data_IF_791130570603
#
_entry.id   IF_791130570603
#
_cell.length_a   1.000
_cell.length_b   1.000
_cell.length_c   1.000
_cell.angle_alpha   90.00
_cell.angle_beta   90.00
_cell.angle_gamma   90.00
#
_symmetry.space_group_name_H-M   'P 1'
#
loop_
_entity.id
_entity.type
_entity.pdbx_description
1 polymer ?
#
# COMPACT_ATOMS: atom_id res chain seq x y z
N UNK A 1 -20.02 17.58 -5.75
CA UNK A 1 -19.52 16.16 -5.33
C UNK A 1 -19.40 15.23 -7.20
N UNK A 2 -17.98 14.99 -7.30
CA UNK A 2 -17.97 14.21 -8.20
C UNK A 2 -17.05 12.93 -8.24
N UNK A 3 -17.86 11.48 -7.93
CA UNK A 3 -17.37 10.33 -7.31
C UNK A 3 -16.38 10.21 -8.79
N UNK A 4 -15.85 8.95 -8.34
CA UNK A 4 -14.92 8.06 -9.21
C UNK A 4 -15.34 8.03 -10.01
N UNK A 5 -16.57 7.78 -10.92
CA UNK A 5 -17.46 7.59 -11.75
C UNK A 5 -17.14 9.14 -12.78
N UNK A 6 -16.98 10.41 -12.54
CA UNK A 6 -16.54 11.48 -13.19
C UNK A 6 -14.84 11.24 -14.01
N UNK A 7 -13.83 10.38 -13.34
CA UNK A 7 -12.70 10.48 -14.17
C UNK A 7 -12.95 9.38 -15.31
N UNK A 8 -13.87 7.87 -14.87
CA UNK A 8 -13.83 7.27 -16.29
C UNK A 8 -15.00 7.66 -16.89
N UNK A 9 -15.75 8.89 -16.68
CA UNK A 9 -17.02 9.37 -17.82
C UNK A 9 -16.10 9.83 -18.68
N UNK A 10 -15.16 10.48 -18.29
CA UNK A 10 -14.68 10.94 -19.66
C UNK A 10 -13.23 10.45 -20.54
N UNK A 11 -13.19 9.17 -20.32
CA UNK A 11 -12.15 8.17 -20.58
C UNK A 11 -13.20 7.77 -22.58
N UNK A 12 -14.36 8.17 -22.47
CA UNK A 12 -15.54 8.16 -23.62
C UNK A 12 -14.75 8.88 -24.81
N UNK A 13 -13.95 9.57 -24.66
CA UNK A 13 -13.40 10.85 -26.07
C UNK A 13 -11.98 10.32 -26.53
N UNK A 14 -12.51 9.17 -27.63
CA UNK A 14 -11.21 8.81 -28.63
C UNK A 14 -10.30 9.31 -28.87
N UNK A 15 -8.87 8.90 -28.13
CA UNK A 15 -8.26 9.48 -29.48
C UNK A 15 -7.69 8.50 -30.49
N UNK A 16 -7.75 9.12 -31.36
CA UNK A 16 -7.67 8.38 -33.41
C UNK A 16 -6.85 7.43 -33.19
N UNK A 17 -6.75 6.38 -32.76
CA UNK A 17 -6.38 5.12 -33.49
C UNK A 17 -6.74 3.97 -33.38
N UNK A 18 -7.38 3.51 -34.64
CA UNK A 18 -8.06 2.36 -34.87
C UNK A 18 -8.09 1.02 -34.10
N UNK A 19 -8.46 1.37 -32.87
CA UNK A 19 -8.99 0.17 -31.78
C UNK A 19 -10.66 0.00 -31.89
N UNK A 20 -10.79 -0.95 -32.19
CA UNK A 20 -12.15 -1.90 -31.59
C UNK A 20 -12.78 -1.10 -30.41
N UNK A 21 -13.89 -0.38 -31.10
CA UNK A 21 -14.73 0.50 -29.64
C UNK A 21 -15.16 -0.33 -28.80
N UNK A 22 -14.33 -0.57 -27.66
CA UNK A 22 -14.39 -1.02 -26.53
C UNK A 22 -15.11 0.13 -25.53
N UNK A 23 -16.01 -0.48 -25.08
CA UNK A 23 -17.37 0.12 -24.06
C UNK A 23 -16.98 -0.07 -22.33
N UNK A 24 -16.45 0.89 -22.05
CA UNK A 24 -16.22 1.26 -19.93
C UNK A 24 -17.27 1.27 -19.25
N UNK A 25 -17.85 0.19 -19.19
CA UNK A 25 -19.00 0.39 -17.33
C UNK A 25 -18.59 0.55 -16.45
N UNK A 26 -19.17 1.13 -15.53
CA UNK A 26 -18.22 1.60 -14.16
C UNK A 26 -19.28 1.24 -13.24
N UNK A 27 -19.05 0.66 -12.13
CA UNK A 27 -20.23 0.71 -11.35
C UNK A 27 -19.16 0.87 -9.60
N UNK A 28 -19.86 2.24 -9.18
CA UNK A 28 -19.40 2.64 -7.41
C UNK A 28 -19.41 1.33 -7.00
N UNK A 29 -18.34 1.09 -5.67
CA UNK A 29 -18.76 0.63 -4.25
C UNK A 29 -18.60 0.94 -3.53
N UNK A 30 -18.86 1.28 -2.34
CA UNK A 30 -19.08 1.99 -1.10
C UNK A 30 -18.24 1.16 0.02
N UNK A 31 -17.37 0.03 -0.47
CA UNK A 31 -16.74 -0.75 0.94
C UNK A 31 -15.33 -1.88 -0.07
N UNK A 32 -14.21 -2.14 0.52
CA UNK A 32 -12.95 -2.29 -0.47
C UNK A 32 -13.38 -3.75 -0.21
N UNK A 33 -14.17 -4.57 -0.14
CA UNK A 33 -13.89 -6.23 -0.48
C UNK A 33 -15.04 -6.66 -1.09
N UNK A 34 -16.07 -6.03 -1.78
CA UNK A 34 -16.89 -6.33 -3.05
C UNK A 34 -16.38 -6.34 -4.12
N UNK A 35 -15.65 -5.11 -4.42
CA UNK A 35 -14.83 -5.02 -6.08
C UNK A 35 -13.62 -5.69 -5.94
N UNK A 36 -13.35 -6.57 -4.82
CA UNK A 36 -12.79 -7.90 -5.46
C UNK A 36 -13.12 -9.28 -5.45
N UNK A 37 -14.34 -9.44 -4.73
CA UNK A 37 -14.99 -10.43 -4.93
C UNK A 37 -15.78 -10.56 -6.11
N UNK A 38 -15.75 -8.98 -6.86
CA UNK A 38 -16.64 -9.51 -8.15
C UNK A 38 -15.77 -9.41 -9.50
N UNK A 39 -14.84 -8.81 -8.90
CA UNK A 39 -13.64 -9.59 -10.23
C UNK A 39 -12.96 -11.23 -10.08
N UNK A 40 -12.82 -11.76 -9.02
CA UNK A 40 -12.51 -13.02 -8.73
C UNK A 40 -13.85 -13.86 -9.30
N UNK A 41 -15.01 -13.49 -8.71
CA UNK A 41 -16.09 -14.45 -9.49
C UNK A 41 -15.96 -13.77 -11.17
N UNK A 42 -15.22 -13.07 -11.68
CA UNK A 42 -15.34 -12.82 -13.33
C UNK A 42 -16.79 -12.27 -13.43
N UNK A 43 -17.55 -11.54 -12.74
CA UNK A 43 -18.75 -10.55 -13.37
C UNK A 43 -17.96 -9.55 -13.48
N UNK A 44 -16.88 -9.23 -13.02
CA UNK A 44 -16.23 -7.77 -13.73
C UNK A 44 -14.54 -8.26 -13.78
N UNK A 45 -14.17 -7.11 -15.24
CA UNK A 45 -12.75 -7.51 -15.85
C UNK A 45 -11.84 -7.08 -15.24
N UNK A 46 -11.81 -6.26 -14.34
CA UNK A 46 -11.37 -4.91 -13.23
C UNK A 46 -11.75 -4.46 -12.38
N UNK A 47 -10.68 -4.57 -11.05
CA UNK A 47 -11.39 -3.06 -10.19
C UNK A 47 -10.10 -2.32 -10.15
N UNK A 48 -10.27 -0.76 -9.50
CA UNK A 48 -9.69 0.47 -9.46
C UNK A 48 -9.92 1.05 -7.89
N UNK A 49 -9.22 0.61 -6.93
CA UNK A 49 -9.28 1.24 -5.90
C UNK A 49 -8.34 0.58 -4.86
N UNK A 50 -7.62 0.22 -4.70
CA UNK A 50 -7.13 -0.46 -3.81
C UNK A 50 -5.38 -0.29 -4.14
N UNK A 51 -4.73 -0.10 -3.45
CA UNK A 51 -2.94 -0.40 -2.99
C UNK A 51 -2.11 -1.76 -3.22
N UNK A 52 -1.30 -1.84 -3.72
CA UNK A 52 -0.61 -2.89 -3.82
C UNK A 52 -0.74 -3.55 -2.22
N UNK A 53 -0.34 -3.33 -1.53
CA UNK A 53 -0.33 -4.14 -0.06
C UNK A 53 -1.63 -4.65 0.20
N UNK A 54 -3.14 -3.71 0.12
CA UNK A 54 -4.07 -4.60 0.57
C UNK A 54 -4.64 -5.93 -0.59
N UNK A 55 -4.03 -5.42 -1.94
CA UNK A 55 -4.17 -6.42 -2.81
C UNK A 55 -3.63 -7.77 -2.40
N UNK A 56 -2.16 -7.99 -1.90
CA UNK A 56 -1.56 -8.80 -1.71
C UNK A 56 -2.15 -9.72 -0.57
N UNK A 57 -2.97 -8.88 0.64
CA UNK A 57 -3.67 -9.02 2.26
C UNK A 57 -4.67 -9.79 1.48
N UNK A 58 -5.02 -9.03 0.99
CA UNK A 58 -6.77 -9.55 0.50
C UNK A 58 -6.68 -11.29 -0.16
N UNK A 59 -5.60 -11.39 -1.24
CA UNK A 59 -5.59 -12.65 -1.72
C UNK A 59 -4.61 -13.47 -0.97
N UNK A 60 -3.99 -12.87 0.35
CA UNK A 60 -3.73 -14.16 1.16
C UNK A 60 -4.86 -14.65 2.44
N UNK A 61 -5.55 -13.95 2.56
CA UNK A 61 -6.65 -13.60 3.87
C UNK A 61 -8.03 -14.48 3.10
N UNK A 62 -8.26 -14.45 2.00
CA UNK A 62 -9.34 -14.54 1.06
C UNK A 62 -9.09 -15.88 0.15
N UNK A 63 -8.20 -16.35 0.14
CA UNK A 63 -7.75 -17.09 -0.94
C UNK A 63 -8.34 -16.38 -2.39
N UNK A 64 -7.88 -15.24 -2.80
CA UNK A 64 -8.49 -14.62 -4.09
C UNK A 64 -6.77 -14.98 -4.92
N UNK A 65 -6.87 -14.79 -6.40
CA UNK A 65 -5.92 -14.99 -7.46
C UNK A 65 -5.97 -13.29 -8.47
N UNK A 66 -6.12 -12.48 -7.61
CA UNK A 66 -5.90 -10.94 -8.05
C UNK A 66 -4.86 -10.99 -8.45
N UNK A 67 -4.68 -10.27 -9.33
CA UNK A 67 -2.69 -9.77 -10.14
C UNK A 67 -2.99 -8.66 -10.47
N UNK A 68 -2.11 -7.68 -9.87
CA UNK A 68 -1.89 -5.98 -10.54
C UNK A 68 -1.69 -5.97 -11.89
N UNK A 69 -2.66 -5.33 -12.83
CA UNK A 69 -2.24 -5.09 -14.12
C UNK A 69 -1.31 -3.44 -14.52
N UNK A 70 -1.32 -2.91 -13.18
CA UNK A 70 -0.85 -1.21 -13.80
C UNK A 70 -1.36 -0.37 -12.42
N UNK A 71 -0.10 0.20 -12.09
CA UNK A 71 -0.08 0.81 -11.25
C UNK A 71 -0.40 2.78 -11.64
N UNK A 72 -1.08 3.38 -11.43
CA UNK A 72 -1.88 4.17 -11.64
C UNK A 72 -1.56 5.74 -10.94
N UNK A 73 -2.30 5.74 -9.47
CA UNK A 73 -1.87 6.88 -8.96
C UNK A 73 -1.37 6.30 -7.56
N UNK A 74 -1.04 7.75 -6.63
CA UNK A 74 -1.29 7.66 -5.18
C UNK A 74 -1.95 8.62 -4.72
N UNK A 75 -2.42 7.57 -3.21
CA UNK A 75 -3.24 8.87 -2.78
C UNK A 75 -2.37 9.29 -1.06
N UNK A 76 -2.10 10.13 -0.78
CA UNK A 76 -1.55 10.59 0.38
C UNK A 76 -2.29 10.02 1.48
N UNK A 77 -2.21 9.10 2.66
CA UNK A 77 -2.75 8.77 3.70
C UNK A 77 -2.46 10.02 4.96
N UNK A 78 -3.27 10.41 5.52
CA UNK A 78 -3.35 11.78 6.54
C UNK A 78 -4.27 11.51 7.92
N UNK A 79 -3.63 12.26 8.64
CA UNK A 79 -4.13 12.63 10.26
C UNK A 79 -5.16 13.83 9.89
N UNK A 80 -6.57 13.67 10.25
CA UNK A 80 -7.13 14.61 9.90
C UNK A 80 -8.10 15.14 11.28
N UNK A 81 -7.98 16.54 11.45
CA UNK A 81 -9.26 16.96 12.64
C UNK A 81 -10.15 15.90 13.17
N UNK A 82 -10.71 15.96 14.26
CA UNK A 82 -11.82 15.55 15.03
C UNK A 82 -12.57 16.69 15.56
N UNK A 83 -12.71 16.43 17.24
CA UNK A 83 -13.11 16.98 18.02
C UNK A 83 -11.31 18.28 18.56
N UNK A 84 -10.58 18.58 17.80
CA UNK A 84 -9.26 18.95 17.96
C UNK A 84 -8.51 19.38 16.56
N UNK A 85 -8.15 20.34 16.66
CA UNK A 85 -7.91 21.09 15.04
C UNK A 85 -6.30 21.17 15.18
N UNK A 86 -5.66 20.83 16.05
CA UNK A 86 -4.19 20.65 16.18
C UNK A 86 -3.98 19.42 16.83
N UNK A 87 -2.69 19.14 16.41
CA UNK A 87 -1.49 18.15 16.84
C UNK A 87 -1.03 18.19 18.30
N UNK A 88 -1.07 19.96 18.27
CA UNK A 88 -0.05 20.11 19.81
C UNK A 88 -1.14 20.31 20.80
N UNK A 89 -2.46 20.06 20.50
CA UNK A 89 -3.59 20.01 21.07
C UNK A 89 -3.52 18.47 21.93
N UNK A 90 -3.14 17.76 21.42
CA UNK A 90 -3.27 16.09 21.69
C UNK A 90 -2.53 16.12 23.24
N UNK A 91 -3.35 15.56 24.24
CA UNK A 91 -3.47 15.30 25.55
C UNK A 91 -3.48 13.37 25.90
N UNK A 92 -3.56 13.54 27.05
CA UNK A 92 -3.19 11.83 27.82
C UNK A 92 -4.79 11.20 27.80
N UNK A 93 -5.39 10.50 27.46
CA UNK A 93 -6.43 9.61 26.91
C UNK A 93 -7.07 10.05 25.86
N UNK A 94 -6.65 11.19 24.60
CA UNK A 94 -7.28 11.27 23.83
C UNK A 94 -7.44 10.01 22.78
N UNK A 95 -8.70 10.33 21.88
CA UNK A 95 -8.73 8.90 20.82
C UNK A 95 -8.68 9.07 19.58
N UNK A 96 -8.31 8.25 18.78
CA UNK A 96 -8.06 8.74 17.58
C UNK A 96 -8.45 7.44 16.54
N UNK A 97 -9.14 7.42 15.54
CA UNK A 97 -10.02 6.77 14.88
C UNK A 97 -9.59 6.16 13.48
N UNK A 98 -8.70 5.12 13.63
CA UNK A 98 -7.94 4.30 12.39
C UNK A 98 -8.54 2.92 11.68
N UNK A 99 -8.21 3.03 10.22
CA UNK A 99 -8.66 1.59 9.58
C UNK A 99 -8.04 0.52 10.13
N UNK A 100 -9.18 -0.80 9.90
CA UNK A 100 -9.17 -1.79 10.73
C UNK A 100 -9.01 -3.13 9.78
N UNK A 101 -8.33 -2.50 8.94
CA UNK A 101 -7.94 -3.68 7.52
C UNK A 101 -6.55 -3.77 7.82
N UNK A 102 -5.73 -4.71 7.94
CA UNK A 102 -4.75 -5.20 7.88
C UNK A 102 -2.98 -4.00 7.94
N UNK A 103 -3.26 -4.24 6.22
CA UNK A 103 -2.72 -3.26 5.71
C UNK A 103 -2.55 -1.71 5.92
N UNK A 104 -3.97 -1.24 6.26
CA UNK A 104 -4.53 0.30 6.24
C UNK A 104 -4.34 0.49 7.78
N UNK A 105 -4.32 -0.28 8.78
CA UNK A 105 -4.47 -0.32 10.08
C UNK A 105 -2.83 -0.10 10.36
N UNK A 106 -2.02 -0.74 9.67
CA UNK A 106 -0.79 -0.70 9.68
C UNK A 106 0.20 0.85 9.04
N UNK A 107 -0.54 1.03 8.43
CA UNK A 107 0.10 2.49 7.83
C UNK A 107 -0.58 3.81 8.31
N UNK A 108 -1.45 3.36 8.50
CA UNK A 108 -2.02 4.48 10.44
C UNK A 108 -1.35 4.55 11.31
N UNK A 109 -0.79 3.41 11.48
CA UNK A 109 0.08 3.07 13.06
C UNK A 109 1.53 3.75 12.70
N UNK A 110 2.02 3.55 11.22
CA UNK A 110 3.40 4.02 11.17
C UNK A 110 3.03 5.63 10.92
N UNK A 111 1.98 5.62 10.30
CA UNK A 111 1.61 7.48 10.25
C UNK A 111 1.73 8.21 11.64
N UNK A 112 0.91 7.51 12.76
CA UNK A 112 1.28 8.07 13.78
C UNK A 112 3.15 8.67 14.93
N UNK A 113 3.64 6.90 14.17
CA UNK A 113 4.62 7.17 14.76
C UNK A 113 5.70 7.70 14.34
N UNK A 114 5.44 8.40 13.30
CA UNK A 114 6.07 9.19 11.83
C UNK A 114 6.05 10.77 12.76
N UNK A 115 4.65 11.09 13.13
CA UNK A 115 4.43 12.07 13.99
C UNK A 115 4.76 12.29 15.70
N UNK A 116 5.20 11.00 15.71
CA UNK A 116 5.93 10.82 17.47
C UNK A 116 4.55 10.93 18.39
N UNK A 117 3.82 10.32 18.29
CA UNK A 117 2.40 10.41 18.66
C UNK A 117 2.37 9.00 19.47
N UNK A 118 2.80 7.74 18.61
CA UNK A 118 3.70 6.43 19.74
C UNK A 118 4.93 6.11 19.18
N UNK A 119 5.37 5.02 19.58
CA UNK A 119 6.36 3.98 18.83
C UNK A 119 6.02 2.88 18.65
N UNK A 120 6.42 2.06 17.64
CA UNK A 120 6.20 0.53 17.35
C UNK A 120 6.99 -0.25 18.04
N UNK A 121 7.01 -1.14 17.99
CA UNK A 121 7.83 -2.35 18.12
C UNK A 121 8.73 -2.38 16.49
N UNK A 122 10.31 -3.16 17.03
CA UNK A 122 11.76 -3.26 15.89
C UNK A 122 10.50 -3.97 15.00
N UNK A 123 10.84 -3.54 13.82
CA UNK A 123 9.72 -4.55 12.84
C UNK A 123 8.12 -4.62 12.32
N UNK A 124 7.96 -3.95 12.87
CA UNK A 124 6.58 -4.33 12.88
C UNK A 124 5.92 -4.19 11.49
N UNK A 125 6.15 -2.81 11.19
CA UNK A 125 6.54 -2.48 9.64
C UNK A 125 4.77 -2.67 9.10
N UNK A 126 4.81 -3.36 7.47
CA UNK A 126 3.47 -3.19 6.97
C UNK A 126 2.30 -4.39 7.50
N UNK A 127 2.72 -4.62 8.23
CA UNK A 127 1.70 -5.67 9.37
C UNK A 127 1.02 -5.34 10.88
N UNK A 128 2.01 -4.25 11.59
CA UNK A 128 1.60 -3.84 12.34
C UNK A 128 0.37 -3.56 12.93
N UNK A 129 -0.03 -4.22 14.44
CA UNK A 129 -1.35 -3.53 14.87
C UNK A 129 -1.26 -2.90 16.30
N UNK A 130 -2.09 -2.39 16.93
CA UNK A 130 -2.25 -2.10 18.33
C UNK A 130 -1.49 -2.81 19.20
N UNK A 131 -2.08 -4.20 19.06
CA UNK A 131 -0.43 -4.80 20.23
C UNK A 131 1.20 -4.61 19.85
N UNK A 132 1.34 -4.04 18.40
CA UNK A 132 2.72 -3.68 18.77
C UNK A 132 2.96 -2.47 18.96
N UNK A 133 2.29 -1.61 19.74
CA UNK A 133 2.93 -0.04 20.25
C UNK A 133 3.54 -0.49 21.24
N UNK A 134 4.77 -0.56 21.12
CA UNK A 134 5.87 -0.19 22.24
C UNK A 134 5.88 1.01 23.57
N UNK A 135 5.37 2.19 22.90
CA UNK A 135 5.47 3.05 23.81
C UNK A 135 3.70 4.22 23.15
N UNK A 136 3.34 4.61 24.23
CA UNK A 136 2.30 5.56 24.13
C UNK A 136 2.35 6.79 25.13
N UNK A 137 2.57 7.61 24.85
CA UNK A 137 3.32 8.63 25.73
C UNK A 137 2.26 9.58 26.01
N UNK A 138 1.10 9.53 25.27
CA UNK A 138 0.17 10.16 25.45
C UNK A 138 -1.12 9.27 25.75
N UNK A 139 -1.13 8.02 26.14
CA UNK A 139 -2.26 7.08 26.66
C UNK A 139 -3.35 7.28 25.44
N UNK A 140 -3.06 7.62 24.17
CA UNK A 140 -4.04 7.74 23.37
C UNK A 140 -4.53 6.48 23.05
N UNK A 141 -6.21 6.53 23.22
CA UNK A 141 -6.78 5.09 22.90
C UNK A 141 -6.94 4.94 21.01
N UNK A 142 -6.78 3.71 20.67
CA UNK A 142 -6.69 3.56 19.15
C UNK A 142 -7.93 2.93 18.94
N UNK A 143 -8.96 3.13 18.09
CA UNK A 143 -10.31 3.30 17.67
C UNK A 143 -10.03 2.57 16.87
N UNK A 144 -10.63 0.97 16.15
CA UNK A 144 -10.60 0.63 14.92
C UNK A 144 -11.66 0.34 15.06
N UNK A 145 -12.07 0.81 13.06
CA UNK A 145 -12.77 1.10 12.51
C UNK A 145 -13.17 0.92 10.90
N UNK A 146 -14.12 -0.22 10.59
CA UNK A 146 -14.09 -0.22 8.99
C UNK A 146 -13.24 1.07 7.89
N UNK A 147 -12.59 0.87 7.28
CA UNK A 147 -12.15 1.95 6.48
C UNK A 147 -13.43 3.45 6.40
N UNK A 148 -14.44 2.79 5.45
CA UNK A 148 -15.18 3.40 5.33
C UNK A 148 -15.94 4.28 6.40
N UNK A 149 -15.89 3.90 7.65
CA UNK A 149 -16.60 4.56 8.47
C UNK A 149 -15.61 5.60 9.60
N UNK A 150 -14.45 5.47 9.42
CA UNK A 150 -13.63 6.41 10.21
C UNK A 150 -14.15 7.81 9.98
N UNK A 151 -14.02 8.75 8.96
CA UNK A 151 -14.57 9.57 8.95
C UNK A 151 -15.96 10.31 9.30
N UNK A 152 -16.82 9.14 9.76
CA UNK A 152 -17.93 9.57 10.46
C UNK A 152 -18.25 9.58 11.92
N UNK A 153 -17.05 9.22 12.54
CA UNK A 153 -16.68 9.78 14.15
C UNK A 153 -16.13 10.73 14.49
N UNK A 154 -15.31 11.58 13.11
CA UNK A 154 -14.82 12.73 13.82
C UNK A 154 -15.29 13.96 15.05
N UNK A 155 -16.91 14.06 15.04
CA UNK A 155 -17.30 14.89 15.79
C UNK A 155 -17.29 13.73 17.02
N UNK A 156 -16.32 12.57 17.45
CA UNK A 156 -16.91 11.73 18.63
C UNK A 156 -15.39 11.45 19.21
N UNK A 157 -14.16 11.29 17.99
CA UNK A 157 -12.72 11.15 18.35
C UNK A 157 -12.02 12.62 18.28
N UNK A 158 -10.73 12.47 18.73
CA UNK A 158 -9.87 14.11 18.90
C UNK A 158 -9.10 14.20 17.51
N UNK A 159 -8.53 12.92 16.95
CA UNK A 159 -8.27 13.00 15.38
C UNK A 159 -8.85 11.44 14.66
N UNK A 160 -8.77 11.52 13.69
CA UNK A 160 -9.21 10.54 12.62
C UNK A 160 -7.89 10.46 11.39
N UNK A 161 -7.38 9.43 11.21
CA UNK A 161 -6.38 8.71 10.24
C UNK A 161 -7.30 7.95 9.16
N UNK A 162 -7.22 9.25 7.59
CA UNK A 162 -8.25 8.24 6.74
C UNK A 162 -7.47 8.24 5.45
N UNK A 163 -8.61 7.30 4.48
CA UNK A 163 -7.67 7.07 3.14
C UNK A 163 -8.00 8.30 2.04
N UNK A 164 -7.21 8.28 1.28
CA UNK A 164 -7.51 9.79 0.26
C UNK A 164 -8.79 9.90 -0.60
N UNK A 165 -9.43 8.63 -0.85
CA UNK A 165 -10.84 8.40 -1.34
C UNK A 165 -12.03 8.86 0.14
N UNK A 166 -11.81 8.38 1.34
CA UNK A 166 -12.74 8.52 2.30
C UNK A 166 -12.50 9.69 2.65
N UNK A 167 -11.60 10.80 2.62
CA UNK A 167 -10.94 12.02 3.25
C UNK A 167 -11.55 12.96 2.47
N UNK A 168 -11.46 12.49 0.96
CA UNK A 168 -12.36 13.50 -0.23
C UNK A 168 -13.83 13.22 -0.16
N UNK A 169 -14.36 12.21 0.29
CA UNK A 169 -15.81 11.77 0.74
C UNK A 169 -16.61 12.52 1.50
N UNK A 170 -15.49 12.98 2.53
CA UNK A 170 -15.78 13.52 3.93
C UNK A 170 -15.90 15.03 3.42
N UNK A 171 -14.96 15.56 2.71
CA UNK A 171 -15.09 16.71 1.88
C UNK A 171 -13.61 17.33 2.06
N UNK A 172 -12.82 16.36 3.05
CA UNK A 172 -11.43 16.86 3.52
C UNK A 172 -10.52 16.80 2.04
N UNK A 173 -9.50 17.91 2.10
CA UNK A 173 -8.12 17.71 1.23
C UNK A 173 -7.10 17.26 2.04
N UNK A 174 -6.34 16.79 1.47
CA UNK A 174 -4.60 16.42 2.29
C UNK A 174 -4.24 17.81 2.52
N UNK A 175 -4.17 18.96 1.69
CA UNK A 175 -3.21 19.61 1.25
C UNK A 175 -3.84 21.08 2.54
N UNK A 176 -5.06 20.49 2.49
CA UNK A 176 -5.37 22.18 3.31
C UNK A 176 -6.01 21.81 4.99
N UNK A 177 -6.73 20.16 5.13
CA UNK A 177 -7.15 20.04 6.03
C UNK A 177 -6.67 18.76 7.32
N UNK A 178 -5.30 18.20 6.41
CA UNK A 178 -5.02 17.46 6.72
C UNK A 178 -3.79 17.81 7.84
N UNK A 179 -3.76 17.49 9.34
CA UNK A 179 -2.98 17.64 10.20
C UNK A 179 -1.38 17.21 9.83
N UNK A 180 -1.68 16.19 9.48
CA UNK A 180 -0.45 15.72 9.10
C UNK A 180 -0.41 14.42 8.02
N UNK A 181 0.50 14.31 7.25
CA UNK A 181 0.00 13.19 6.16
C UNK A 181 1.86 12.53 5.16
N UNK A 182 1.51 11.69 4.76
CA UNK A 182 2.25 11.07 3.94
C UNK A 182 3.08 11.98 3.06
N UNK A 183 4.16 12.20 2.22
CA UNK A 183 5.02 12.74 1.51
C UNK A 183 4.66 12.06 0.12
N UNK A 184 4.46 12.96 -1.04
CA UNK A 184 4.52 12.33 -2.14
C UNK A 184 6.05 11.44 -2.69
N UNK A 185 7.17 12.56 -1.66
CA UNK A 185 8.34 11.27 -2.35
C UNK A 185 8.88 10.44 -1.28
N UNK A 186 8.14 10.14 -0.29
CA UNK A 186 8.20 9.06 0.41
C UNK A 186 8.36 7.68 0.22
N UNK A 187 8.89 6.92 0.72
CA UNK A 187 8.83 5.33 0.37
C UNK A 187 7.23 4.76 0.63
N UNK A 188 6.22 4.96 1.45
CA UNK A 188 5.18 5.51 1.13
C UNK A 188 4.18 5.74 0.03
N UNK A 189 4.77 6.70 -0.27
CA UNK A 189 4.23 6.90 -1.87
C UNK A 189 4.19 6.14 -3.01
N UNK A 190 5.59 4.93 -3.34
CA UNK A 190 5.98 3.93 -3.86
C UNK A 190 5.15 2.65 -3.61
N UNK A 191 4.88 2.19 -1.72
CA UNK A 191 4.38 1.16 -1.58
C UNK A 191 3.10 1.15 -1.78
N UNK A 192 2.44 2.62 -1.61
CA UNK A 192 0.68 2.43 -1.73
C UNK A 192 0.39 2.67 -2.75
N UNK A 193 0.96 2.30 -3.84
CA UNK A 193 0.36 2.73 -5.28
C UNK A 193 -0.66 1.65 -5.74
N UNK A 194 -1.97 2.73 -6.19
CA UNK A 194 -3.55 2.29 -6.33
C UNK A 194 -3.67 1.52 -7.64
N UNK A 195 -3.43 0.29 -7.94
CA UNK A 195 -3.95 -0.01 -9.35
C UNK A 195 -4.95 -0.63 -9.62
N UNK A 196 -4.97 -1.44 -10.89
CA UNK A 196 -6.18 -2.04 -11.76
C UNK A 196 -5.62 -3.50 -11.39
N UNK A 197 -6.68 -3.63 -10.62
CA UNK A 197 -6.55 -5.09 -10.17
C UNK A 197 -7.72 -6.07 -11.20
N UNK A 198 -7.38 -7.56 -11.99
CA UNK A 198 -7.87 -7.93 -12.28
C UNK A 198 -7.87 -9.94 -11.62
N UNK A 199 -8.17 -10.36 -12.94
CA UNK A 199 -8.06 -11.84 -11.99
C UNK A 199 -6.92 -12.02 -12.78
N UNK A 200 -6.23 -13.12 -12.32
CA UNK A 200 -4.68 -13.27 -12.99
C UNK A 200 -5.21 -14.33 -14.23
N UNK A 201 -4.02 -14.37 -15.04
CA UNK A 201 -4.34 -14.50 -16.39
C UNK A 201 -5.14 -14.01 -17.62
N UNK A 202 -5.39 -12.69 -16.83
CA UNK A 202 -6.57 -11.71 -17.95
C UNK A 202 -5.67 -10.03 -17.84
N UNK A 203 -4.39 -10.00 -17.13
CA UNK A 203 -3.41 -8.88 -16.89
C UNK A 203 -3.17 -8.30 -18.25
N UNK A 204 -2.56 -9.66 -19.15
CA UNK A 204 -2.44 -9.25 -20.63
C UNK A 204 -3.45 -8.91 -21.28
N UNK A 205 -4.65 -8.88 -21.41
CA UNK A 205 -5.51 -8.87 -22.44
C UNK A 205 -5.50 -7.82 -23.00
N UNK A 206 -5.50 -7.33 -24.34
CA UNK A 206 -6.26 -6.19 -25.04
C UNK A 206 -7.35 -4.94 -23.81
N UNK A 207 -8.26 -5.52 -23.61
CA UNK A 207 -8.64 -4.76 -22.89
C UNK A 207 -8.55 -4.20 -21.95
N UNK A 208 -7.46 -4.87 -20.78
CA UNK A 208 -7.21 -4.84 -19.70
C UNK A 208 -5.81 -3.56 -20.14
N UNK A 209 -4.90 -4.08 -20.89
CA UNK A 209 -3.99 -2.96 -21.56
C UNK A 209 -4.39 -1.62 -22.02
N UNK A 210 -5.15 -1.79 -23.14
CA UNK A 210 -6.06 -0.34 -23.44
C UNK A 210 -6.43 0.61 -22.21
N UNK A 211 -7.33 -0.42 -21.01
CA UNK A 211 -7.70 0.41 -20.08
C UNK A 211 -6.16 1.40 -18.93
N UNK A 212 -5.46 0.60 -18.93
CA UNK A 212 -4.16 0.98 -18.33
C UNK A 212 -3.65 2.19 -19.03
N UNK A 213 -3.35 1.83 -20.05
CA UNK A 213 -2.58 2.90 -21.37
C UNK A 213 -3.59 3.90 -20.81
N UNK A 214 -4.75 4.53 -21.07
CA UNK A 214 -5.43 4.67 -21.38
C UNK A 214 -5.50 5.98 -19.78
N UNK A 215 -5.80 4.98 -18.69
CA UNK A 215 -5.20 6.06 -17.40
C UNK A 215 -4.00 6.46 -17.21
N UNK A 216 -3.25 5.91 -17.83
CA UNK A 216 -1.82 6.32 -17.38
C UNK A 216 -1.17 7.56 -18.94
N UNK A 217 -1.98 7.43 -19.80
CA UNK A 217 -2.29 9.01 -20.62
C UNK A 217 -1.87 10.21 -19.79
N UNK A 218 -1.08 11.20 -20.43
CA UNK A 218 -0.92 12.31 -20.17
C UNK A 218 -2.33 13.38 -19.90
N UNK A 219 -3.26 12.97 -20.11
CA UNK A 219 -4.66 13.80 -20.73
C UNK A 219 -5.13 13.43 -19.25
N UNK A 220 -4.86 12.54 -18.51
CA UNK A 220 -5.17 11.62 -17.41
C UNK A 220 -4.83 11.98 -16.14
N UNK A 221 -3.79 12.46 -16.26
CA UNK A 221 -2.44 12.77 -15.28
C UNK A 221 -3.01 14.40 -15.25
N UNK A 222 -2.77 14.94 -16.41
CA UNK A 222 -3.04 16.54 -16.53
C UNK A 222 -4.78 16.46 -15.45
N UNK A 223 -5.75 15.77 -15.50
CA UNK A 223 -6.66 15.97 -15.15
C UNK A 223 -6.87 15.55 -13.64
N UNK A 224 -6.02 14.58 -13.28
CA UNK A 224 -5.66 13.85 -11.86
C UNK A 224 -5.34 15.55 -11.45
N UNK A 225 -4.10 16.06 -11.66
CA UNK A 225 -3.69 17.25 -11.14
C UNK A 225 -4.63 18.59 -11.22
N UNK A 226 -5.56 18.52 -12.23
CA UNK A 226 -5.72 19.77 -11.92
C UNK A 226 -7.36 19.56 -11.18
N UNK A 227 -7.75 18.59 -11.07
CA UNK A 227 -8.82 18.56 -10.31
C UNK A 227 -8.66 17.60 -9.00
N UNK A 228 -7.70 17.16 -8.31
CA UNK A 228 -7.24 16.76 -7.23
C UNK A 228 -6.27 17.99 -6.54
N UNK A 229 -5.58 18.41 -6.75
CA UNK A 229 -4.53 19.28 -6.11
C UNK A 229 -3.70 18.83 -5.20
N UNK A 230 -3.04 17.26 -5.75
CA UNK A 230 -2.05 16.75 -4.84
C UNK A 230 -2.94 15.93 -3.55
N UNK A 231 -4.28 15.28 -3.44
CA UNK A 231 -4.89 14.90 -2.61
C UNK A 231 -5.06 13.58 -3.69
N UNK A 232 -4.81 13.16 -4.73
CA UNK A 232 -4.36 12.37 -5.75
C UNK A 232 -2.84 12.56 -6.94
N UNK A 233 -2.54 11.93 -6.63
CA UNK A 233 -0.92 12.06 -7.30
C UNK A 233 -0.86 10.68 -8.48
N UNK A 234 -0.85 11.15 -9.96
CA UNK A 234 -0.24 9.99 -11.06
C UNK A 234 1.25 9.40 -10.50
N UNK A 235 0.86 8.31 -11.02
CA UNK A 235 2.22 7.58 -10.65
C UNK A 235 3.33 7.57 -11.62
N UNK A 236 3.88 8.07 -11.30
CA UNK A 236 5.28 7.39 -12.76
C UNK A 236 6.29 6.01 -12.53
N UNK A 237 6.68 5.27 -12.78
CA UNK A 237 7.42 4.48 -12.39
C UNK A 237 8.88 5.03 -13.02
N UNK A 238 9.70 5.29 -11.70
CA UNK A 238 11.19 5.38 -12.44
C UNK A 238 11.48 4.75 -13.42
N UNK A 239 12.43 5.41 -14.36
CA UNK A 239 12.78 5.29 -15.64
C UNK A 239 14.54 4.52 -14.65
N UNK A 240 14.39 4.34 -13.83
CA UNK A 240 15.82 4.07 -12.76
C UNK A 240 15.88 2.16 -12.67
N UNK A 241 15.30 1.61 -13.45
CA UNK A 241 15.16 -0.25 -13.51
C UNK A 241 16.92 -0.33 -14.57
N UNK A 242 17.69 0.40 -13.90
CA UNK A 242 19.09 -0.45 -14.59
C UNK A 242 18.79 -1.73 -14.29
N UNK A 243 18.79 -1.97 -15.82
CA UNK A 243 19.18 -3.63 -16.34
C UNK A 243 20.44 -4.19 -15.57
N UNK A 244 20.14 -4.75 -14.66
CA UNK A 244 21.60 -6.22 -14.06
C UNK A 244 21.56 -6.99 -15.75
N UNK A 245 22.31 -6.49 -15.97
CA UNK A 245 23.36 -6.98 -17.06
C UNK A 245 24.24 -8.39 -16.12
N UNK A 246 23.55 -9.64 -16.41
CA UNK A 246 23.90 -10.40 -15.82
C UNK A 246 24.54 -11.31 -17.35
N UNK A 247 25.30 -10.66 -18.19
CA UNK A 247 27.05 -11.46 -18.50
C UNK A 247 28.31 -11.02 -17.75
N UNK A 248 28.77 -12.05 -16.93
CA UNK A 248 29.93 -13.09 -17.45
C UNK A 248 30.19 -13.16 -15.55
N UNK A 249 29.56 -14.95 -16.25
CA UNK A 249 30.76 -16.24 -15.57
C UNK A 249 30.19 -17.11 -16.44
N UNK A 250 31.64 -17.00 -17.62
CA UNK A 250 31.73 -18.42 -17.95
C UNK A 250 33.48 -17.93 -18.35
N UNK A 251 34.35 -18.42 -18.02
CA UNK A 251 35.80 -18.44 -18.08
C UNK A 251 36.98 -18.41 -17.17
N UNK A 252 37.21 -19.02 -16.28
CA UNK A 252 38.56 -19.25 -15.98
C UNK A 252 38.80 -20.92 -15.49
N UNK A 253 39.09 -21.74 -17.05
CA UNK A 253 39.83 -22.74 -16.79
C UNK A 253 40.95 -23.16 -16.01
N UNK A 254 41.23 -24.14 -15.64
CA UNK A 254 42.20 -24.56 -15.23
C UNK A 254 43.91 -23.79 -15.24
N UNK A 255 44.57 -24.08 -13.95
CA UNK A 255 45.59 -24.84 -13.81
C UNK A 255 46.64 -25.36 -12.81
N UNK A 256 46.89 -26.43 -12.49
CA UNK A 256 48.02 -27.19 -11.59
C UNK A 256 48.95 -26.23 -10.44
N UNK A 257 49.08 -27.33 -9.95
CA UNK A 257 49.77 -28.41 -8.85
C UNK A 257 50.28 -28.21 -8.17
N UNK A 258 50.37 -28.85 -7.60
CA UNK A 258 51.58 -29.48 -6.41
C UNK A 258 52.57 -28.93 -5.15
N UNK A 259 52.19 -28.93 -3.94
CA UNK A 259 53.52 -29.94 -3.79
C UNK A 259 53.25 -29.63 -1.86
N UNK A 260 52.66 -30.90 -1.38
CA UNK A 260 53.59 -31.59 -0.01
C UNK A 260 53.59 -31.11 1.18
N UNK A 261 53.20 -31.81 2.05
CA UNK A 261 54.16 -32.47 3.05
C UNK A 261 53.87 -31.72 4.70
N UNK A 262 53.41 -32.93 5.50
CA UNK A 262 54.22 -33.55 5.92
C UNK A 262 53.56 -32.91 8.01
N UNK A 263 53.72 -33.96 8.66
CA UNK A 263 53.39 -34.52 10.13
C UNK A 263 52.46 -33.51 10.79
N UNK A 264 52.07 -34.87 11.23
CA UNK A 264 51.56 -35.85 12.50
C UNK A 264 51.64 -35.21 13.71
N UNK A 265 50.76 -35.39 14.68
CA UNK A 265 50.99 -36.17 16.02
C UNK A 265 49.79 -35.39 16.84
N UNK A 266 48.86 -36.51 17.37
CA UNK A 266 48.51 -37.31 18.34
C UNK A 266 48.34 -36.53 19.42
N UNK A 267 47.05 -36.99 19.84
CA UNK A 267 46.81 -37.80 21.39
C UNK A 267 45.78 -36.92 22.16
N UNK A 268 44.33 -37.83 21.68
CA UNK A 268 43.94 -38.38 22.82
C UNK A 268 43.89 -38.23 24.46
N UNK A 269 42.53 -38.17 24.64
CA UNK A 269 42.32 -39.53 25.97
C UNK A 269 40.96 -38.81 26.72
N UNK A 270 40.18 -39.51 26.85
CA UNK A 270 39.78 -40.11 28.12
C UNK A 270 38.27 -39.31 29.04
N UNK A 271 37.58 -39.56 29.12
CA UNK A 271 36.22 -40.30 29.89
C UNK A 271 35.48 -39.21 31.25
N UNK A 272 34.49 -39.00 31.26
CA UNK A 272 33.34 -40.19 31.50
C UNK A 272 32.79 -39.91 32.61
N UNK A 273 31.37 -40.02 32.84
CA UNK A 273 30.37 -40.09 33.97
C UNK A 273 29.86 -39.04 34.44
N UNK A 274 28.30 -38.95 33.87
CA UNK A 274 27.10 -39.76 34.53
C UNK A 274 27.30 -39.73 35.93
N UNK A 275 25.37 -39.17 35.77
CA UNK A 275 24.36 -39.29 37.14
C UNK A 275 24.55 -38.33 37.88
N UNK A 276 23.15 -37.68 38.20
CA UNK A 276 21.96 -38.64 38.54
C UNK A 276 21.58 -37.14 39.40
N UNK A 277 20.08 -37.14 39.13
CA UNK A 277 19.13 -37.05 40.29
C UNK A 277 18.46 -36.11 41.24
N UNK A 278 18.31 -35.35 41.28
CA UNK A 278 16.59 -34.74 41.67
C UNK A 278 15.32 -33.73 41.43
#
# INVERSE_FOLDING_TARGET
>A
MMTRQSQLQRLQHPTQKSLKKQSLEVTVFDDYVRPNEVVESGEFDANYFQHIPYLDQFNEEKGTHLVNAGGIHYEPFGIYPGTKDSLDDLKDGDSIAVPNDTTNEARALLLLQDNGIITLKDGAGLNATVKDIAENPHNVEIVELEAAQVARVTGETAYVVLNGNYALEAGFSVGKDALAYEKSDSEAAKTYVNVIAVKEGNEDSEKIQALVDVLKSDEIKDFINEKYDGAVIPFEESSDAEEIDTEDADDADSKDADNADDTAEENADTTDTAEDAE
#
